data_IF_414603651173
#
_entry.id   IF_414603651173
#
_cell.length_a   1.000
_cell.length_b   1.000
_cell.length_c   1.000
_cell.angle_alpha   90.00
_cell.angle_beta   90.00
_cell.angle_gamma   90.00
#
_symmetry.space_group_name_H-M   'P 1'
#
loop_
_entity.id
_entity.type
_entity.pdbx_description
1 polymer ?
#
# COMPACT_ATOMS: atom_id res chain seq x y z
N UNK A 1 -10.90 5.79 -15.67
CA UNK A 1 -9.94 5.47 -14.92
C UNK A 1 -10.04 6.05 -13.76
N UNK A 2 -11.50 7.46 -13.27
CA UNK A 2 -11.82 7.79 -12.37
C UNK A 2 -11.57 6.57 -10.75
N UNK A 3 -12.94 5.91 -10.94
CA UNK A 3 -12.95 4.72 -10.01
C UNK A 3 -12.23 4.02 -9.51
N UNK A 4 -10.54 3.46 -10.49
CA UNK A 4 -9.63 3.39 -10.07
C UNK A 4 -8.88 3.86 -9.24
N UNK A 5 -8.34 5.31 -9.77
CA UNK A 5 -7.90 5.79 -8.66
C UNK A 5 -8.80 6.36 -7.65
N UNK A 6 -10.14 6.34 -6.91
CA UNK A 6 -10.37 6.45 -6.26
C UNK A 6 -10.37 5.33 -4.90
N UNK A 7 -10.49 4.01 -5.91
CA UNK A 7 -9.76 3.11 -4.95
C UNK A 7 -8.41 2.84 -4.20
N UNK A 8 -7.58 3.39 -5.56
CA UNK A 8 -6.23 3.39 -5.10
C UNK A 8 -5.75 4.14 -3.60
N UNK A 9 -6.95 5.58 -3.72
CA UNK A 9 -6.51 6.64 -2.62
C UNK A 9 -7.25 6.16 -1.45
N UNK A 10 -8.47 5.40 -1.27
CA UNK A 10 -9.23 4.67 -0.29
C UNK A 10 -8.12 3.97 0.23
N UNK A 11 -7.48 2.58 -0.62
CA UNK A 11 -6.38 2.05 0.40
C UNK A 11 -5.64 2.91 0.65
N UNK A 12 -4.59 3.91 -0.06
CA UNK A 12 -3.74 4.27 0.46
C UNK A 12 -4.19 4.93 1.80
N UNK A 13 -5.02 5.95 1.98
CA UNK A 13 -5.92 6.23 2.90
C UNK A 13 -5.80 5.36 4.40
N UNK A 14 -6.46 3.95 4.12
CA UNK A 14 -6.47 2.76 5.35
C UNK A 14 -5.26 3.20 5.45
N UNK A 15 -4.22 2.36 4.55
CA UNK A 15 -2.59 1.95 5.12
C UNK A 15 -1.97 3.37 5.72
N UNK A 16 -2.06 4.84 5.46
CA UNK A 16 -2.14 5.62 6.41
C UNK A 16 -2.58 5.60 7.92
N UNK A 17 -3.67 5.39 7.83
CA UNK A 17 -4.64 5.28 9.18
C UNK A 17 -4.19 4.06 9.72
N UNK A 18 -3.77 2.71 9.42
CA UNK A 18 -3.14 2.00 10.15
C UNK A 18 -1.65 2.24 10.39
N UNK A 19 -0.93 2.83 9.76
CA UNK A 19 0.78 3.41 10.09
C UNK A 19 0.62 4.42 11.31
N UNK A 20 -0.13 5.41 11.07
CA UNK A 20 -1.00 6.35 12.38
C UNK A 20 -1.13 5.80 13.87
N UNK A 21 -1.65 4.80 13.22
CA UNK A 21 -2.29 4.13 14.84
C UNK A 21 -1.47 3.14 15.63
N UNK A 22 -0.50 2.60 14.35
CA UNK A 22 0.56 2.02 14.57
C UNK A 22 1.57 2.57 15.84
N UNK A 23 2.26 3.32 15.45
CA UNK A 23 2.60 4.58 15.80
C UNK A 23 2.33 5.18 16.84
N UNK A 24 1.37 5.73 17.39
CA UNK A 24 0.44 6.22 18.49
C UNK A 24 0.74 4.71 19.31
N UNK A 25 0.04 3.90 18.94
CA UNK A 25 0.39 2.67 20.11
C UNK A 25 1.63 2.54 20.47
N UNK A 26 2.52 2.41 19.69
CA UNK A 26 4.00 2.24 20.23
C UNK A 26 4.78 3.15 20.77
N UNK A 27 4.37 4.65 20.42
CA UNK A 27 5.00 5.33 21.51
C UNK A 27 3.96 6.13 22.57
N UNK A 28 3.21 6.18 21.91
CA UNK A 28 1.67 6.64 23.25
C UNK A 28 1.70 5.43 24.27
N UNK A 29 1.26 4.22 24.05
CA UNK A 29 1.19 3.08 25.07
C UNK A 29 2.14 2.33 25.56
N UNK A 30 3.35 2.07 24.88
CA UNK A 30 4.16 0.95 24.87
C UNK A 30 3.86 0.01 24.69
N UNK A 31 2.31 -0.43 23.23
CA UNK A 31 2.00 -1.54 22.96
C UNK A 31 2.44 -1.98 21.83
N UNK A 32 3.73 -2.88 22.12
CA UNK A 32 4.09 -3.47 20.98
C UNK A 32 3.55 -4.31 19.73
N UNK A 33 2.54 -4.92 20.45
CA UNK A 33 1.57 -6.33 20.16
C UNK A 33 0.46 -5.20 18.91
N UNK A 34 0.14 -4.29 19.43
CA UNK A 34 -1.07 -2.92 19.13
C UNK A 34 0.07 -2.58 17.54
N UNK A 35 0.97 -2.15 17.84
CA UNK A 35 2.10 -2.11 16.24
C UNK A 35 2.18 -3.27 15.47
N UNK A 36 2.50 -4.19 15.64
CA UNK A 36 2.96 -5.38 14.59
C UNK A 36 1.24 -5.72 13.68
N UNK A 37 0.25 -5.69 14.78
CA UNK A 37 -1.48 -5.91 14.36
C UNK A 37 -1.51 -5.21 13.07
N UNK A 38 -0.88 -3.27 13.45
CA UNK A 38 -1.42 -2.62 12.17
C UNK A 38 -0.28 -2.60 11.39
N UNK A 39 0.84 -3.11 11.55
CA UNK A 39 1.77 -3.18 10.76
C UNK A 39 1.12 -4.42 9.92
N UNK A 40 0.87 -5.24 9.88
CA UNK A 40 0.26 -6.61 9.57
C UNK A 40 -0.76 -6.16 9.03
N UNK A 41 -1.88 -5.53 9.37
CA UNK A 41 -3.41 -4.85 8.64
C UNK A 41 -2.55 -4.17 6.96
N UNK A 42 -1.59 -3.46 7.38
CA UNK A 42 -0.91 -2.40 6.03
C UNK A 42 -0.46 -3.39 4.88
N UNK A 43 0.27 -4.70 5.80
CA UNK A 43 0.66 -5.50 4.75
C UNK A 43 -0.78 -6.43 4.06
N UNK A 44 -1.49 -6.55 5.05
CA UNK A 44 -2.78 -6.95 3.92
C UNK A 44 -3.33 -6.30 3.20
N UNK A 45 -3.65 -5.27 3.38
CA UNK A 45 -4.10 -4.11 2.24
C UNK A 45 -3.86 -4.62 1.20
N UNK A 46 -2.01 -4.43 1.28
CA UNK A 46 -1.14 -4.33 0.24
C UNK A 46 -1.01 -5.88 -0.48
N UNK A 47 -1.39 -6.85 0.20
CA UNK A 47 -1.73 -8.08 -0.39
C UNK A 47 -2.54 -8.48 -1.14
N UNK A 48 -3.77 -7.68 -0.78
CA UNK A 48 -5.35 -7.80 -1.41
C UNK A 48 -5.29 -7.00 -2.67
N UNK A 49 -4.52 -6.16 -2.84
CA UNK A 49 -4.52 -4.57 -3.57
C UNK A 49 -5.16 -5.12 -5.10
N UNK A 50 -4.11 -6.02 -5.64
CA UNK A 50 -4.39 -6.31 -6.91
C UNK A 50 -5.76 -7.17 -7.37
N UNK A 51 -5.78 -8.09 -6.30
CA UNK A 51 -7.21 -8.97 -6.36
C UNK A 51 -8.47 -7.69 -6.54
N UNK A 52 -8.31 -7.03 -5.31
CA UNK A 52 -9.61 -5.79 -4.98
C UNK A 52 -9.88 -4.79 -6.28
N UNK A 53 -8.37 -4.75 -7.36
CA UNK A 53 -8.13 -4.17 -8.01
C UNK A 53 -9.14 -4.47 -9.57
N UNK A 54 -9.32 -5.50 -9.42
CA UNK A 54 -10.06 -6.04 -10.24
C UNK A 54 -11.30 -5.90 -10.96
N UNK A 55 -12.12 -5.72 -10.40
CA UNK A 55 -13.68 -4.59 -10.72
C UNK A 55 -13.70 -3.48 -11.41
N UNK A 56 -12.25 -2.60 -11.16
CA UNK A 56 -12.32 -0.81 -11.29
C UNK A 56 -10.97 -1.25 -12.62
N UNK A 57 -10.68 -2.22 -13.24
CA UNK A 57 -9.99 -2.13 -14.17
C UNK A 57 -10.15 -1.80 -15.63
N UNK A 58 -11.80 -2.34 -15.51
CA UNK A 58 -12.73 -2.08 -16.81
C UNK A 58 -12.80 -1.00 -17.84
N UNK A 59 -12.49 0.02 -16.75
CA UNK A 59 -12.51 1.31 -16.90
C UNK A 59 -11.06 2.47 -17.40
N UNK A 60 -9.82 1.14 -17.37
CA UNK A 60 -8.51 1.61 -17.93
C UNK A 60 -8.68 1.26 -18.92
N UNK A 61 -7.48 1.98 -19.96
CA UNK A 61 -7.46 1.72 -21.33
C UNK A 61 -6.71 0.41 -20.89
N UNK A 62 -6.75 0.11 -22.76
CA UNK A 62 -6.24 -1.30 -22.78
C UNK A 62 -4.52 -1.57 -22.82
N UNK A 63 -4.41 0.45 -23.90
CA UNK A 63 -2.69 0.11 -23.69
C UNK A 63 -2.14 0.87 -22.34
N UNK A 64 -2.78 0.75 -20.92
CA UNK A 64 -2.22 0.82 -19.83
C UNK A 64 -2.80 -0.02 -18.88
N UNK A 65 -3.43 -1.11 -19.15
CA UNK A 65 -3.60 -1.90 -18.28
C UNK A 65 -2.94 -2.65 -17.61
N UNK A 66 -2.20 -3.18 -18.93
CA UNK A 66 -0.82 -4.22 -18.17
C UNK A 66 0.02 -3.88 -17.18
N UNK A 67 0.60 -2.79 -17.35
CA UNK A 67 0.76 -2.09 -17.02
C UNK A 67 0.73 -1.66 -14.97
N UNK A 68 -0.12 -1.67 -15.05
CA UNK A 68 -0.97 -0.90 -14.13
C UNK A 68 -1.27 -2.72 -13.31
N UNK A 69 -1.75 -3.61 -13.72
CA UNK A 69 -1.88 -5.05 -13.28
C UNK A 69 -0.11 -5.19 -12.61
N UNK A 70 0.77 -4.97 -13.76
CA UNK A 70 2.04 -5.21 -13.21
C UNK A 70 2.46 -4.62 -12.16
N UNK A 71 2.10 -3.64 -11.64
CA UNK A 71 2.47 -2.80 -10.39
C UNK A 71 1.85 -2.70 -9.08
N UNK A 72 0.57 -3.40 -9.80
CA UNK A 72 -0.23 -3.96 -8.35
C UNK A 72 0.32 -5.17 -7.96
N UNK A 73 0.63 -5.91 -8.58
CA UNK A 73 0.89 -7.10 -8.57
C UNK A 73 2.41 -7.29 -7.45
N UNK A 74 3.08 -6.29 -7.99
CA UNK A 74 4.20 -5.57 -7.05
C UNK A 74 4.23 -5.72 -5.74
N UNK A 75 3.53 -4.51 -5.75
CA UNK A 75 2.73 -4.57 -4.26
C UNK A 75 2.64 -5.29 -3.55
N UNK A 76 1.65 -6.07 -3.97
CA UNK A 76 1.03 -7.57 -3.43
C UNK A 76 1.76 -8.34 -3.08
N UNK A 77 2.30 -8.58 -4.38
CA UNK A 77 3.81 -9.99 -4.16
C UNK A 77 5.00 -9.32 -2.68
N UNK A 78 5.38 -8.30 -2.67
CA UNK A 78 6.45 -7.83 -1.87
C UNK A 78 5.22 -7.80 -0.67
N UNK A 79 3.92 -7.38 -0.31
CA UNK A 79 3.17 -7.55 0.68
C UNK A 79 2.94 -8.99 1.27
N UNK A 80 2.99 -9.69 0.46
CA UNK A 80 2.66 -10.89 0.96
C UNK A 80 3.58 -11.65 1.22
N UNK A 81 5.19 -11.59 0.80
CA UNK A 81 6.28 -11.91 1.25
C UNK A 81 6.41 -11.87 2.60
N UNK A 82 6.30 -10.24 3.12
CA UNK A 82 6.59 -9.71 4.34
C UNK A 82 5.66 -10.45 5.59
N UNK A 83 4.24 -11.09 4.95
CA UNK A 83 3.42 -11.64 5.87
C UNK A 83 3.47 -13.06 5.93
N UNK A 84 3.99 -13.97 4.69
CA UNK A 84 4.82 -15.34 4.79
C UNK A 84 5.98 -15.34 5.87
N UNK A 85 6.36 -14.21 5.86
CA UNK A 85 7.71 -14.00 7.09
C UNK A 85 7.32 -14.04 8.37
N UNK A 86 6.17 -13.03 8.74
CA UNK A 86 5.92 -13.26 9.68
C UNK A 86 6.71 -11.85 10.05
N UNK A 87 7.17 -10.60 9.37
CA UNK A 87 8.77 -9.61 9.51
C UNK A 87 7.93 -8.57 9.79
N UNK A 88 7.40 -8.14 11.09
CA UNK A 88 6.90 -7.01 11.32
C UNK A 88 8.16 -5.76 10.95
N UNK A 89 9.22 -5.87 10.87
CA UNK A 89 10.54 -5.37 10.31
C UNK A 89 10.21 -4.64 8.52
N UNK A 90 9.91 -5.89 7.95
CA UNK A 90 9.47 -5.87 6.57
C UNK A 90 8.47 -5.43 5.97
N UNK A 91 7.11 -5.75 6.78
CA UNK A 91 5.84 -4.66 6.65
C UNK A 91 5.62 -3.37 7.08
N UNK A 92 6.72 -2.67 7.78
CA UNK A 92 6.75 -1.69 8.23
C UNK A 92 7.44 -0.96 7.29
N UNK A 93 8.85 -1.63 6.28
CA UNK A 93 9.23 -0.80 5.25
C UNK A 93 8.28 -0.97 4.10
N UNK A 94 7.38 -1.36 3.65
CA UNK A 94 6.81 -1.43 2.71
C UNK A 94 6.39 -0.60 2.36
N UNK A 95 6.28 0.26 0.63
CA UNK A 95 6.22 1.33 0.37
C UNK A 95 7.26 2.35 0.44
N UNK A 96 7.85 2.14 1.35
CA UNK A 96 9.47 2.78 0.98
C UNK A 96 10.79 2.20 0.82
N UNK A 97 11.25 2.80 -0.43
CA UNK A 97 12.62 2.11 -0.39
C UNK A 97 14.00 2.76 0.50
N UNK A 98 14.91 1.88 0.06
CA UNK A 98 16.23 2.12 1.00
C UNK A 98 16.35 3.31 1.28
N UNK A 99 16.29 4.75 0.19
CA UNK A 99 16.40 5.72 0.38
C UNK A 99 15.59 6.89 0.44
N UNK A 100 14.49 6.24 1.35
CA UNK A 100 13.54 6.69 1.36
C UNK A 100 13.75 7.86 2.85
N UNK A 101 13.23 9.18 2.92
CA UNK A 101 13.18 10.35 4.01
C UNK A 101 12.08 10.45 4.41
N UNK A 102 12.23 11.05 6.21
CA UNK A 102 11.24 11.16 6.49
C UNK A 102 10.34 12.19 5.55
N UNK A 103 9.02 11.94 5.26
CA UNK A 103 8.41 13.48 4.92
C UNK A 103 8.29 13.28 3.25
N UNK A 104 8.90 12.44 2.53
CA UNK A 104 8.62 12.21 1.30
C UNK A 104 7.23 11.19 1.09
N UNK A 105 6.84 10.99 -0.25
CA UNK A 105 5.69 10.48 -0.26
C UNK A 105 5.90 9.08 -0.26
N UNK A 106 5.00 8.21 -0.27
CA UNK A 106 5.31 6.92 -0.22
C UNK A 106 5.32 6.22 -1.57
N UNK A 107 6.17 4.68 -2.09
CA UNK A 107 5.93 4.59 -3.73
C UNK A 107 4.13 4.77 -4.19
N UNK A 108 3.79 3.76 -3.22
CA UNK A 108 1.90 4.34 -3.85
C UNK A 108 1.48 5.66 -4.02
N UNK A 109 1.72 6.21 -3.21
CA UNK A 109 1.47 7.78 -3.25
C UNK A 109 1.71 8.62 -4.92
N UNK A 110 3.80 7.87 -4.86
CA UNK A 110 3.95 8.95 -6.19
C UNK A 110 3.66 7.90 -7.15
N UNK A 111 3.00 6.66 -7.16
CA UNK A 111 2.74 6.26 -8.34
C UNK A 111 0.95 5.99 -8.61
N UNK A 112 0.31 6.63 -7.67
CA UNK A 112 -0.98 7.47 -7.86
C UNK A 112 -1.09 8.78 -8.35
N UNK A 113 -0.27 9.57 -8.07
CA UNK A 113 0.09 10.82 -8.90
C UNK A 113 0.33 10.49 -10.38
N UNK A 114 1.68 9.43 -10.66
CA UNK A 114 1.45 9.62 -12.09
C UNK A 114 0.24 8.95 -13.24
N UNK A 115 -0.37 8.11 -12.17
CA UNK A 115 -1.75 7.98 -13.15
C UNK A 115 -2.90 8.68 -13.17
N UNK A 116 -2.62 9.94 -11.83
CA UNK A 116 -3.11 11.13 -12.71
C UNK A 116 -2.89 12.15 -13.61
N UNK A 117 -1.85 11.85 -14.13
CA UNK A 117 -1.08 13.14 -15.03
C UNK A 117 -1.20 11.76 -16.29
N UNK A 118 -1.81 10.78 -16.18
CA UNK A 118 -2.22 9.97 -17.86
C UNK A 118 -3.32 10.04 -18.10
N UNK A 119 -4.46 10.75 -16.99
CA UNK A 119 -5.73 11.41 -17.10
C UNK A 119 -6.10 11.98 -18.83
#
# INVERSE_FOLDING_TARGET
MYKFLLFLRENMDQIKAAEAKALELLHGAGDEQGYRENMRLKAQILADLADNAQPFLDDVSSVHRPTIEHRLNMFAQSAQRSLDLDSVFYMSALLYPEDHEPGQPTTLELWIRDLERLQ
#
